data_IF_205959996110
#
_entry.id   IF_205959996110
#
_cell.length_a   1.000
_cell.length_b   1.000
_cell.length_c   1.000
_cell.angle_alpha   90.00
_cell.angle_beta   90.00
_cell.angle_gamma   90.00
#
_symmetry.space_group_name_H-M   'P 1'
#
loop_
_entity.id
_entity.type
_entity.pdbx_description
1 polymer ?
#
# COMPACT_ATOMS: atom_id res chain seq x y z
N UNK A 1 12.50 1.53 6.44
CA UNK A 1 11.74 1.66 4.76
C UNK A 1 12.46 2.20 3.90
N UNK A 2 11.67 2.66 2.98
CA UNK A 2 11.60 2.84 1.42
C UNK A 2 11.08 3.81 1.35
N UNK A 3 11.62 4.83 0.99
CA UNK A 3 11.09 6.48 0.53
C UNK A 3 10.64 6.74 -0.75
N UNK A 4 9.24 6.55 -0.73
CA UNK A 4 8.68 6.32 -1.78
C UNK A 4 8.53 7.40 -2.79
N UNK A 5 8.26 8.34 -2.37
CA UNK A 5 8.47 9.42 -3.10
C UNK A 5 9.83 10.14 -3.28
N UNK A 6 10.79 10.13 -2.63
CA UNK A 6 12.33 9.83 -2.76
C UNK A 6 12.50 8.90 -4.76
N UNK A 7 11.89 7.89 -4.44
CA UNK A 7 12.26 6.88 -5.49
C UNK A 7 11.57 7.38 -6.84
N UNK A 8 9.92 8.01 -6.73
CA UNK A 8 9.86 8.69 -8.01
C UNK A 8 10.08 9.94 -8.03
N UNK A 9 10.80 11.05 -7.48
CA UNK A 9 11.53 11.88 -7.94
C UNK A 9 12.76 11.33 -8.34
N UNK A 10 13.53 10.11 -8.53
CA UNK A 10 14.54 10.01 -8.80
C UNK A 10 14.57 9.32 -10.08
N UNK A 11 13.19 8.41 -10.17
CA UNK A 11 12.86 8.25 -11.81
C UNK A 11 11.81 9.16 -12.22
N UNK A 12 11.56 10.25 -12.28
CA UNK A 12 11.06 11.41 -12.86
C UNK A 12 9.65 11.39 -12.37
N UNK A 13 8.96 10.42 -11.99
CA UNK A 13 7.47 10.56 -11.72
C UNK A 13 6.79 11.74 -11.10
N UNK A 14 7.69 12.13 -10.19
CA UNK A 14 7.22 13.30 -9.38
C UNK A 14 8.06 14.33 -8.93
N UNK A 15 7.38 15.56 -9.26
CA UNK A 15 8.08 16.79 -9.38
C UNK A 15 7.77 17.70 -8.36
N UNK A 16 8.47 18.61 -7.52
CA UNK A 16 8.49 19.12 -6.69
C UNK A 16 8.85 20.42 -7.02
N UNK A 17 8.42 22.03 -6.37
CA UNK A 17 8.12 23.35 -7.30
C UNK A 17 9.43 23.68 -5.99
N UNK A 18 10.31 22.96 -4.93
CA UNK A 18 11.45 23.31 -4.14
C UNK A 18 11.94 21.59 -3.67
N UNK A 19 12.74 21.32 -3.70
CA UNK A 19 13.60 20.01 -2.68
C UNK A 19 13.71 20.83 -1.38
N UNK A 20 12.85 19.99 -0.37
CA UNK A 20 13.07 20.68 1.23
C UNK A 20 14.40 20.19 1.53
N UNK A 21 14.76 21.26 2.69
CA UNK A 21 16.19 21.01 3.11
C UNK A 21 16.11 20.05 4.29
N UNK A 22 15.04 19.25 4.68
CA UNK A 22 14.84 18.78 6.04
C UNK A 22 13.49 17.91 5.42
N UNK A 23 13.25 17.10 6.60
CA UNK A 23 12.51 15.55 6.08
C UNK A 23 10.74 16.16 6.50
N UNK A 24 10.28 16.19 5.25
CA UNK A 24 9.08 16.87 5.38
C UNK A 24 7.97 16.53 4.65
N UNK A 25 6.88 16.52 5.39
CA UNK A 25 5.40 15.60 4.99
C UNK A 25 5.05 16.37 3.53
N UNK A 26 4.81 15.36 2.78
CA UNK A 26 4.21 15.41 1.25
C UNK A 26 3.14 16.59 1.30
N UNK A 27 3.08 17.76 0.51
CA UNK A 27 1.73 18.44 0.82
C UNK A 27 1.44 18.70 -0.61
N UNK A 28 0.38 18.99 -1.22
CA UNK A 28 -0.02 19.79 -2.67
C UNK A 28 0.65 21.12 -3.33
N UNK A 29 1.18 21.76 -2.03
CA UNK A 29 1.92 22.87 -2.68
C UNK A 29 3.05 22.48 -2.85
N UNK A 30 3.65 21.62 -1.97
CA UNK A 30 4.60 21.43 -2.37
C UNK A 30 5.37 20.71 -3.87
N UNK A 31 4.07 20.08 -4.59
CA UNK A 31 4.10 19.42 -5.88
C UNK A 31 4.04 19.84 -6.93
N UNK A 32 4.74 20.24 -7.98
CA UNK A 32 4.56 20.65 -8.99
C UNK A 32 3.32 19.79 -9.90
N UNK A 33 2.26 20.15 -9.97
CA UNK A 33 1.39 19.13 -10.33
C UNK A 33 1.70 18.72 -12.21
N UNK A 34 1.95 19.80 -12.89
CA UNK A 34 1.79 20.13 -14.49
C UNK A 34 3.14 19.07 -14.98
N UNK A 35 4.12 18.60 -13.95
CA UNK A 35 5.49 17.97 -14.48
C UNK A 35 5.53 16.77 -13.42
N UNK A 36 4.06 16.44 -12.65
CA UNK A 36 4.22 15.06 -11.85
C UNK A 36 3.44 14.44 -12.34
N UNK A 37 3.58 13.07 -12.69
CA UNK A 37 2.78 11.84 -13.10
C UNK A 37 2.22 11.18 -12.05
N UNK A 38 2.65 11.18 -11.00
CA UNK A 38 2.67 10.31 -9.48
C UNK A 38 3.07 10.84 -8.75
N UNK A 39 2.23 10.50 -7.44
CA UNK A 39 2.29 10.18 -6.33
C UNK A 39 2.57 9.56 -5.19
N UNK A 40 2.70 9.50 -3.92
CA UNK A 40 2.71 8.38 -3.15
C UNK A 40 2.03 8.72 -1.87
N UNK A 41 1.71 8.06 -0.64
CA UNK A 41 1.49 8.22 0.65
C UNK A 41 2.07 7.23 1.25
N UNK A 42 2.64 7.05 2.31
CA UNK A 42 3.64 6.20 3.01
C UNK A 42 2.93 5.82 4.24
N UNK A 43 3.12 4.79 4.88
CA UNK A 43 2.42 3.85 5.69
C UNK A 43 3.53 2.57 5.86
N UNK A 44 2.04 1.37 6.28
CA UNK A 44 2.74 -0.12 6.05
C UNK A 44 2.89 -0.39 4.70
N UNK A 45 2.26 0.09 3.72
CA UNK A 45 2.52 -0.23 2.67
C UNK A 45 2.43 1.21 1.66
N UNK A 46 2.63 1.08 0.75
CA UNK A 46 2.68 2.27 -0.50
C UNK A 46 1.45 2.54 -1.06
N UNK A 47 0.81 3.26 -1.19
CA UNK A 47 -0.49 3.67 -1.88
C UNK A 47 -0.09 5.04 -3.30
N UNK A 48 -0.48 4.44 -4.48
CA UNK A 48 0.19 5.29 -5.32
C UNK A 48 -0.70 5.76 -5.93
N UNK A 49 -1.12 7.41 -6.48
CA UNK A 49 -1.95 8.03 -7.06
C UNK A 49 -1.26 8.77 -8.53
N UNK A 50 -2.32 8.88 -9.28
CA UNK A 50 -1.73 9.07 -10.87
C UNK A 50 -2.50 10.37 -11.00
N UNK A 51 -1.87 11.22 -11.52
CA UNK A 51 -2.29 12.52 -12.13
C UNK A 51 -2.84 12.52 -13.30
N UNK A 52 -4.15 11.97 -13.66
CA UNK A 52 -4.72 11.70 -15.10
C UNK A 52 -5.44 12.72 -15.23
N UNK A 53 -5.70 12.87 -16.81
CA UNK A 53 -6.00 14.08 -17.46
C UNK A 53 -7.80 14.03 -17.45
N UNK A 54 -8.60 15.01 -17.04
CA UNK A 54 -9.95 14.62 -17.00
C UNK A 54 -10.51 14.16 -15.52
N UNK A 55 -9.23 13.48 -15.28
CA UNK A 55 -9.85 12.97 -13.73
C UNK A 55 -8.87 13.79 -12.41
N UNK A 56 -7.88 14.25 -13.04
CA UNK A 56 -7.47 14.82 -11.89
C UNK A 56 -7.28 16.81 -12.13
N UNK A 57 -7.79 17.82 -11.52
CA UNK A 57 -7.75 19.36 -11.84
C UNK A 57 -6.45 19.70 -12.79
N UNK A 58 -5.62 18.87 -12.72
CA UNK A 58 -4.00 19.19 -13.11
C UNK A 58 -3.57 18.10 -13.58
N UNK A 59 -4.06 17.33 -14.50
CA UNK A 59 -3.73 15.75 -14.80
C UNK A 59 -3.26 15.84 -16.36
N UNK A 60 -2.16 15.07 -15.90
CA UNK A 60 -1.15 15.12 -17.68
C UNK A 60 -1.16 13.85 -17.83
N UNK A 61 -1.23 12.82 -17.56
CA UNK A 61 -1.59 11.20 -18.23
C UNK A 61 -2.79 11.23 -19.10
N UNK A 62 -2.97 10.92 -20.21
CA UNK A 62 -4.01 10.72 -21.18
C UNK A 62 -4.86 9.31 -20.55
N UNK A 63 -6.37 9.66 -20.57
CA UNK A 63 -6.79 8.65 -20.54
C UNK A 63 -6.67 7.17 -20.96
N UNK A 64 -6.31 7.08 -22.45
CA UNK A 64 -6.20 6.06 -23.11
C UNK A 64 -4.31 5.66 -22.91
N UNK A 65 -3.88 6.30 -22.23
CA UNK A 65 -2.24 5.92 -21.79
C UNK A 65 -2.35 5.41 -20.39
N UNK A 66 -3.46 5.42 -19.54
CA UNK A 66 -3.83 5.12 -18.36
C UNK A 66 -2.87 3.50 -18.08
N UNK A 67 -3.51 2.34 -18.75
CA UNK A 67 -3.40 1.28 -18.32
C UNK A 67 -2.06 0.57 -18.73
N UNK A 68 -1.58 1.56 -19.65
CA UNK A 68 -0.43 1.59 -20.50
C UNK A 68 1.04 2.14 -19.28
N UNK A 69 0.51 3.08 -18.76
CA UNK A 69 1.84 3.65 -17.90
C UNK A 69 2.00 2.80 -16.38
N UNK A 70 0.12 2.18 -16.12
CA UNK A 70 0.22 1.66 -15.15
C UNK A 70 1.03 0.37 -14.80
N UNK A 71 1.16 -0.19 -15.79
CA UNK A 71 1.84 -1.35 -16.08
C UNK A 71 3.45 -1.32 -16.44
N UNK A 72 3.58 -0.33 -16.90
CA UNK A 72 5.57 -0.27 -16.68
C UNK A 72 5.56 0.34 -15.61
N UNK A 73 4.98 1.64 -14.70
CA UNK A 73 5.11 1.97 -13.33
C UNK A 73 5.07 0.16 -12.38
N UNK A 74 4.00 -0.71 -12.54
CA UNK A 74 4.20 -1.80 -11.86
C UNK A 74 5.73 -2.59 -12.24
N UNK A 75 6.32 -2.68 -13.47
CA UNK A 75 7.28 -3.20 -13.65
C UNK A 75 8.76 -2.58 -13.02
N UNK A 76 8.57 -1.22 -13.32
CA UNK A 76 9.82 -0.52 -12.60
C UNK A 76 9.77 -0.68 -11.08
N UNK A 77 8.82 -1.20 -10.39
CA UNK A 77 8.48 -1.15 -9.18
C UNK A 77 9.24 -2.44 -8.33
N UNK A 78 8.44 -3.82 -9.30
CA UNK A 78 8.58 -4.93 -8.98
C UNK A 78 10.16 -4.99 -9.50
N UNK A 79 10.96 -4.87 -10.08
CA UNK A 79 12.05 -4.53 -10.49
C UNK A 79 13.34 -4.30 -9.77
N UNK A 80 12.48 -3.22 -8.64
CA UNK A 80 13.71 -2.35 -7.85
C UNK A 80 14.64 -3.45 -7.01
N UNK A 81 15.66 -2.78 -6.78
CA UNK A 81 16.85 -3.36 -6.12
C UNK A 81 16.99 -2.57 -5.05
N UNK A 82 17.83 -2.94 -3.95
CA UNK A 82 18.77 -2.76 -3.04
C UNK A 82 19.89 -2.62 -3.61
N UNK A 83 20.57 -1.98 -2.77
CA UNK A 83 22.59 -1.54 -2.49
C UNK A 83 23.25 -2.04 -2.85
N UNK A 84 22.97 -3.79 -2.92
CA UNK A 84 23.68 -4.67 -3.88
C UNK A 84 23.65 -5.35 -4.69
N UNK A 85 22.29 -4.73 -5.30
CA UNK A 85 21.80 -4.90 -6.40
C UNK A 85 21.02 -6.60 -6.43
N UNK A 86 20.25 -6.94 -5.15
CA UNK A 86 19.43 -8.05 -5.01
C UNK A 86 17.92 -7.34 -4.75
N UNK A 87 17.46 -8.18 -5.52
CA UNK A 87 16.09 -7.41 -5.76
C UNK A 87 15.14 -7.66 -4.44
N UNK A 88 14.32 -6.38 -3.98
CA UNK A 88 13.66 -6.17 -2.81
C UNK A 88 12.30 -7.13 -2.73
N UNK A 89 11.91 -7.96 -3.67
CA UNK A 89 10.69 -8.46 -3.91
C UNK A 89 9.47 -7.67 -3.34
N UNK A 90 9.59 -6.38 -4.00
CA UNK A 90 8.25 -5.48 -4.06
C UNK A 90 6.92 -6.24 -4.73
N UNK A 91 6.04 -6.31 -4.14
CA UNK A 91 4.64 -6.53 -4.76
C UNK A 91 3.68 -5.49 -5.21
N UNK A 92 3.24 -5.43 -6.56
CA UNK A 92 2.45 -4.44 -6.84
C UNK A 92 0.66 -4.78 -7.10
N UNK A 93 -0.26 -4.30 -6.46
CA UNK A 93 -1.78 -4.98 -6.83
C UNK A 93 -2.39 -3.45 -7.71
N UNK A 94 -3.00 -4.21 -8.02
CA UNK A 94 -4.26 -2.64 -8.62
C UNK A 94 -5.28 -3.18 -7.45
N UNK A 95 -6.08 -2.21 -7.45
CA UNK A 95 -6.84 -2.18 -6.13
C UNK A 95 -8.31 -3.16 -6.64
N UNK A 96 -8.60 -2.85 -7.85
CA UNK A 96 -9.71 -3.81 -8.58
C UNK A 96 -9.68 -5.45 -8.68
N UNK A 97 -8.32 -5.84 -8.65
CA UNK A 97 -7.98 -6.90 -8.73
C UNK A 97 -7.85 -7.45 -7.34
N UNK A 98 -7.82 -6.90 -6.22
CA UNK A 98 -7.74 -7.62 -4.81
C UNK A 98 -9.23 -7.05 -3.89
N UNK A 99 -10.08 -6.51 -4.23
CA UNK A 99 -11.35 -5.41 -3.65
C UNK A 99 -12.58 -6.20 -4.67
N UNK A 100 -13.73 -6.82 -4.10
CA UNK A 100 -14.89 -6.45 -4.83
C UNK A 100 -15.33 -5.38 -5.35
N UNK A 101 -14.89 -4.30 -4.50
CA UNK A 101 -15.51 -3.09 -4.85
C UNK A 101 -14.44 -2.04 -3.99
N UNK A 102 -14.31 -1.12 -4.90
CA UNK A 102 -13.33 -0.06 -4.61
C UNK A 102 -14.26 1.16 -4.83
N UNK A 103 -14.63 2.05 -3.11
CA UNK A 103 -15.60 3.17 -2.85
C UNK A 103 -13.89 3.98 -2.68
N UNK A 104 -14.89 5.44 -2.88
CA UNK A 104 -14.33 6.95 -2.82
C UNK A 104 -13.31 7.10 -3.97
N UNK A 105 -12.24 7.38 -3.53
CA UNK A 105 -11.20 7.55 -3.81
C UNK A 105 -9.82 6.67 -3.52
N UNK A 106 -9.79 4.85 -4.30
CA UNK A 106 -9.15 4.55 -4.09
C UNK A 106 -7.09 4.89 -5.19
N UNK A 107 -6.27 4.03 -3.88
CA UNK A 107 -5.28 4.20 -4.65
C UNK A 107 -5.18 3.69 -6.73
N UNK A 108 -4.29 3.87 -7.38
CA UNK A 108 -4.01 3.37 -8.51
C UNK A 108 -3.11 2.16 -8.37
N UNK A 109 -1.96 2.51 -7.38
CA UNK A 109 -1.48 1.10 -6.99
C UNK A 109 -1.04 1.05 -5.56
N UNK A 110 -1.20 -0.01 -5.22
CA UNK A 110 -1.46 -0.50 -4.18
C UNK A 110 0.82 -1.30 -3.57
N UNK A 111 1.51 -0.94 -2.89
CA UNK A 111 2.78 -1.46 -3.31
C UNK A 111 3.24 -1.80 -1.77
N UNK A 112 3.40 -3.31 -2.11
CA UNK A 112 4.04 -4.13 -0.54
C UNK A 112 5.84 -4.59 -1.30
N UNK A 113 6.84 -3.46 -0.72
CA UNK A 113 8.04 -3.76 -0.18
C UNK A 113 8.12 -4.66 0.07
N UNK A 114 9.14 -5.64 -0.03
CA UNK A 114 9.69 -7.08 0.05
C UNK A 114 8.41 -7.90 1.10
N UNK A 115 7.42 -7.59 0.11
CA UNK A 115 6.50 -8.54 0.85
C UNK A 115 5.50 -7.99 2.15
N UNK A 116 5.75 -6.82 2.17
CA UNK A 116 5.62 -6.06 3.69
C UNK A 116 6.67 -6.44 4.75
N UNK A 117 8.02 -6.41 4.15
CA UNK A 117 9.32 -6.80 5.06
C UNK A 117 9.94 -5.42 5.60
N UNK A 118 9.58 -4.04 4.42
CA UNK A 118 9.91 -2.61 4.38
C UNK A 118 8.87 -2.11 4.54
N UNK A 119 8.27 -1.25 5.48
CA UNK A 119 6.97 0.32 5.31
C UNK A 119 7.63 1.17 3.67
N UNK A 120 6.43 1.89 3.39
CA UNK A 120 6.78 2.54 3.10
C UNK A 120 6.63 4.36 3.29
N UNK A 121 7.70 4.95 3.09
CA UNK A 121 7.72 5.98 3.86
C UNK A 121 7.31 7.46 2.80
N UNK A 122 6.44 8.29 2.87
CA UNK A 122 5.43 9.04 2.76
C UNK A 122 6.29 10.43 2.61
N UNK A 123 7.06 10.91 3.41
CA UNK A 123 7.86 11.89 3.30
C UNK A 123 8.92 12.39 2.10
N UNK A 124 9.59 13.64 2.35
CA UNK A 124 10.59 13.78 1.25
C UNK A 124 11.49 14.44 1.82
N UNK A 125 12.59 14.77 1.09
CA UNK A 125 13.81 15.24 2.11
C UNK A 125 14.80 14.48 2.38
N UNK A 126 14.56 13.29 2.11
CA UNK A 126 15.42 12.29 2.72
C UNK A 126 17.15 12.37 1.83
N UNK A 127 16.96 12.73 0.88
CA UNK A 127 18.31 12.27 0.00
C UNK A 127 18.64 10.92 -0.27
N UNK A 128 17.73 9.88 0.53
CA UNK A 128 17.93 8.76 0.47
C UNK A 128 16.91 7.65 -0.21
N UNK A 129 16.67 6.78 -0.69
CA UNK A 129 15.70 5.91 -0.92
C UNK A 129 15.59 4.88 0.59
N UNK A 130 16.17 5.03 1.49
CA UNK A 130 16.30 4.00 2.37
C UNK A 130 16.32 5.13 3.61
N UNK A 131 15.43 4.77 4.51
CA UNK A 131 15.26 5.25 6.26
C UNK A 131 15.24 4.31 7.01
N UNK A 132 16.03 4.66 8.16
CA UNK A 132 16.31 3.99 9.24
C UNK A 132 15.10 4.30 10.58
N UNK A 133 14.55 5.58 10.47
CA UNK A 133 13.66 5.92 11.39
C UNK A 133 12.05 6.04 10.37
N UNK A 134 10.79 5.66 11.27
CA UNK A 134 9.65 6.04 10.79
C UNK A 134 9.80 7.29 10.64
N UNK A 135 8.73 7.82 9.43
CA UNK A 135 8.36 8.90 9.48
C UNK A 135 7.28 9.32 10.43
N UNK A 136 6.33 8.36 11.00
CA UNK A 136 4.93 8.23 11.80
C UNK A 136 5.20 8.24 13.52
N UNK A 137 6.35 8.12 13.70
CA UNK A 137 6.80 7.80 15.42
C UNK A 137 8.20 6.14 15.62
N UNK A 138 8.26 6.42 16.42
CA UNK A 138 8.96 5.30 17.15
C UNK A 138 8.25 3.79 16.97
N UNK A 139 8.16 2.87 15.79
CA UNK A 139 7.20 1.82 15.62
C UNK A 139 8.40 0.77 15.16
N UNK A 140 8.93 -0.32 15.55
CA UNK A 140 9.90 -0.86 15.68
C UNK A 140 9.31 -2.49 14.24
N UNK A 141 7.82 -1.92 14.22
CA UNK A 141 7.17 -3.03 13.68
C UNK A 141 6.64 -2.78 12.48
N UNK A 142 6.56 -4.28 11.50
CA UNK A 142 5.76 -3.89 9.93
C UNK A 142 4.68 -5.17 10.23
N UNK A 143 3.58 -4.83 9.63
CA UNK A 143 2.59 -5.36 9.17
C UNK A 143 2.71 -6.78 8.76
N UNK A 144 2.26 -8.06 8.87
CA UNK A 144 2.74 -9.29 8.48
C UNK A 144 1.07 -9.61 7.08
N UNK A 145 1.27 -10.23 6.43
CA UNK A 145 0.10 -11.03 5.82
C UNK A 145 -0.32 -11.80 6.59
N UNK A 146 0.47 -12.58 6.85
CA UNK A 146 0.01 -13.65 7.89
C UNK A 146 -0.03 -13.23 9.44
N UNK A 147 -1.68 -13.42 10.51
CA UNK A 147 -1.51 -13.35 11.21
C UNK A 147 -1.68 -14.27 12.19
N UNK A 148 -2.03 -14.81 13.74
CA UNK A 148 -2.30 -15.93 14.36
C UNK A 148 -3.44 -15.57 14.98
N UNK A 149 -4.40 -16.49 14.99
CA UNK A 149 -5.97 -16.74 14.97
C UNK A 149 -5.83 -17.49 16.40
N UNK A 150 -6.70 -17.46 17.55
CA UNK A 150 -6.49 -18.27 18.43
C UNK A 150 -8.19 -18.24 19.59
N UNK A 151 -8.71 -19.43 19.37
CA UNK A 151 -10.24 -19.04 20.17
C UNK A 151 -10.35 -20.12 21.34
N UNK A 152 -11.00 -20.17 22.11
CA UNK A 152 -11.41 -20.69 23.09
C UNK A 152 -12.48 -20.85 23.44
N UNK A 153 -12.76 -21.89 24.09
CA UNK A 153 -14.20 -21.84 24.17
C UNK A 153 -14.62 -23.28 24.73
N UNK A 154 -15.82 -23.80 25.16
CA UNK A 154 -16.54 -24.90 26.29
C UNK A 154 -16.41 -26.49 25.63
N UNK A 155 -16.97 -26.38 24.28
CA UNK A 155 -17.02 -27.53 23.20
C UNK A 155 -15.64 -28.13 22.61
N UNK A 156 -14.63 -28.59 23.30
CA UNK A 156 -13.57 -29.18 23.21
C UNK A 156 -12.98 -28.91 21.82
N UNK A 157 -12.04 -27.66 21.68
CA UNK A 157 -11.34 -26.62 20.15
C UNK A 157 -10.39 -28.48 20.16
N UNK A 158 -9.84 -28.69 19.55
CA UNK A 158 -9.13 -29.56 18.90
C UNK A 158 -7.49 -28.20 18.49
N UNK A 159 -6.63 -28.24 19.35
CA UNK A 159 -5.42 -27.62 18.70
C UNK A 159 -5.29 -27.98 17.02
N UNK A 160 -5.30 -26.98 16.09
CA UNK A 160 -5.21 -27.84 14.67
C UNK A 160 -4.34 -26.00 14.20
N UNK A 161 -3.44 -26.60 12.93
CA UNK A 161 -3.04 -25.52 12.43
C UNK A 161 -3.78 -25.50 11.00
N UNK A 162 -4.47 -24.22 10.85
CA UNK A 162 -5.39 -24.06 9.72
C UNK A 162 -4.80 -22.71 8.73
N UNK A 163 -4.19 -23.07 7.33
CA UNK A 163 -3.70 -21.99 6.86
C UNK A 163 -5.01 -21.45 5.56
N UNK A 164 -5.96 -22.36 5.84
CA UNK A 164 -7.21 -21.58 4.67
C UNK A 164 -8.05 -19.97 5.49
N UNK A 165 -7.57 -19.81 6.60
CA UNK A 165 -8.38 -18.94 7.53
C UNK A 165 -8.08 -17.34 6.71
N UNK A 166 -9.21 -16.52 6.53
CA UNK A 166 -8.78 -15.66 6.22
C UNK A 166 -9.30 -14.23 7.64
N UNK A 167 -9.11 -13.23 7.48
CA UNK A 167 -9.31 -12.83 8.79
C UNK A 167 -10.87 -11.83 8.54
N UNK A 168 -11.60 -11.69 7.50
CA UNK A 168 -13.13 -11.68 7.30
C UNK A 168 -14.00 -13.25 7.71
N UNK A 169 -13.37 -14.27 7.72
CA UNK A 169 -13.87 -15.51 8.92
C UNK A 169 -13.95 -14.95 10.54
N UNK A 170 -13.31 -13.90 10.97
CA UNK A 170 -13.59 -13.60 12.29
C UNK A 170 -14.60 -12.92 12.72
N UNK A 171 -15.63 -12.55 12.09
CA UNK A 171 -16.91 -11.66 12.48
C UNK A 171 -17.85 -12.06 12.18
N UNK A 172 -17.76 -13.24 11.44
CA UNK A 172 -19.37 -14.03 11.27
C UNK A 172 -18.95 -15.40 11.97
N UNK A 173 -17.59 -15.76 12.49
CA UNK A 173 -17.58 -16.86 13.15
C UNK A 173 -17.83 -16.01 14.76
N UNK A 174 -17.72 -14.72 15.20
CA UNK A 174 -18.03 -14.37 16.56
C UNK A 174 -19.65 -14.54 16.51
N UNK A 175 -20.26 -13.79 16.02
CA UNK A 175 -21.92 -13.93 15.69
C UNK A 175 -22.45 -15.11 15.60
N UNK A 176 -21.87 -16.08 14.74
CA UNK A 176 -22.33 -17.23 14.80
C UNK A 176 -22.48 -17.97 16.69
N UNK A 177 -20.98 -17.73 16.95
CA UNK A 177 -20.76 -18.14 18.55
C UNK A 177 -21.81 -17.46 19.92
N UNK A 178 -22.35 -16.50 19.07
CA UNK A 178 -23.38 -15.07 20.40
C UNK A 178 -24.24 -15.51 19.65
N UNK A 179 -24.76 -16.19 18.79
CA UNK A 179 -26.53 -16.64 18.28
C UNK A 179 -27.02 -15.31 17.45
N UNK A 180 -26.10 -14.97 16.97
CA UNK A 180 -26.59 -13.71 16.13
C UNK A 180 -26.79 -13.80 14.68
N UNK A 181 -27.56 -13.33 14.15
CA UNK A 181 -28.04 -13.54 12.55
C UNK A 181 -26.61 -12.77 12.24
N UNK A 182 -25.58 -13.42 10.91
CA UNK A 182 -24.68 -13.16 10.19
C UNK A 182 -25.33 -12.41 9.43
N UNK A 183 -25.28 -10.91 8.83
CA UNK A 183 -25.37 -9.92 7.72
C UNK A 183 -25.12 -10.20 6.74
N UNK A 184 -25.84 -10.71 5.86
CA UNK A 184 -26.16 -11.12 4.48
C UNK A 184 -24.96 -10.91 3.25
N UNK A 185 -24.15 -9.66 3.60
CA UNK A 185 -23.07 -8.80 2.98
C UNK A 185 -21.69 -9.45 4.04
N UNK A 186 -21.78 -9.97 4.50
CA UNK A 186 -20.56 -10.09 4.86
C UNK A 186 -19.77 -11.79 3.98
N UNK A 187 -18.99 -11.01 3.73
CA UNK A 187 -17.76 -12.49 3.12
C UNK A 187 -17.30 -13.18 3.13
N UNK A 188 -17.23 -13.27 4.46
CA UNK A 188 -16.45 -14.38 5.46
C UNK A 188 -17.03 -15.31 6.16
N UNK A 189 -16.68 -16.51 6.08
CA UNK A 189 -17.30 -18.10 6.43
C UNK A 189 -17.27 -17.65 8.12
N UNK A 190 -18.14 -18.90 8.75
CA UNK A 190 -17.89 -19.32 10.21
C UNK A 190 -17.03 -20.45 10.27
N UNK A 191 -16.11 -20.60 11.21
CA UNK A 191 -14.80 -21.13 11.51
C UNK A 191 -15.05 -22.18 12.10
#
# INVERSE_FOLDING_TARGET
GICINEWLINNGYLKLTHYPNEVTQISKHLIDWDKTTVWGEGGYYGRLFFNVKDREPRGIIPKQNYELFRNKLITALEDQRDDTGKIINTRVFKPENIYTECRNIPPDLIVYYGDLAWRSIGSVGHNTLWANENDTGADDANHSQHGIFVMSGDNGYHSERRDDLKIMDVAPTILDRMGIDIPWNMEGKVI
#
